data_IF_645648441741
#
_entry.id   IF_645648441741
#
_cell.length_a   1.000
_cell.length_b   1.000
_cell.length_c   1.000
_cell.angle_alpha   90.00
_cell.angle_beta   90.00
_cell.angle_gamma   90.00
#
_symmetry.space_group_name_H-M   'P 1'
#
loop_
_entity.id
_entity.type
_entity.pdbx_description
1 polymer ?
#
# COMPACT_ATOMS: atom_id res chain seq x y z
N UNK A 1 36.28 -27.11 0.84
CA UNK A 1 34.66 -27.84 0.78
C UNK A 1 34.21 -26.61 0.10
N UNK A 2 33.54 -26.76 -1.34
CA UNK A 2 33.04 -26.45 -2.09
C UNK A 2 32.02 -25.93 -1.07
N UNK A 3 31.41 -24.28 -1.12
CA UNK A 3 30.44 -23.53 -0.44
C UNK A 3 29.40 -24.00 -1.42
N UNK A 4 28.38 -24.91 -0.93
CA UNK A 4 27.03 -25.54 -1.24
C UNK A 4 26.16 -24.10 -1.67
N UNK A 5 25.45 -23.92 -2.92
CA UNK A 5 25.03 -22.96 -3.61
C UNK A 5 24.13 -23.36 -4.08
N UNK A 6 22.81 -22.78 -4.20
CA UNK A 6 21.52 -22.81 -4.64
C UNK A 6 21.38 -21.68 -6.10
N UNK A 7 21.48 -22.42 -7.41
CA UNK A 7 21.65 -21.22 -8.39
C UNK A 7 21.24 -22.06 -9.32
N UNK A 8 21.01 -21.28 -10.69
CA UNK A 8 20.83 -22.38 -11.74
C UNK A 8 19.29 -21.67 -12.32
N UNK A 9 18.53 -23.18 -13.10
CA UNK A 9 17.19 -22.85 -14.03
C UNK A 9 15.63 -23.89 -12.73
N UNK A 10 14.81 -22.48 -12.38
CA UNK A 10 13.76 -23.04 -11.99
C UNK A 10 13.04 -24.04 -13.15
N UNK A 11 13.25 -25.37 -12.95
CA UNK A 11 12.24 -26.08 -13.90
C UNK A 11 11.01 -25.91 -13.80
N UNK A 12 10.25 -25.68 -15.51
CA UNK A 12 8.73 -25.29 -15.77
C UNK A 12 8.62 -26.18 -16.81
N UNK A 13 6.78 -26.65 -16.93
CA UNK A 13 6.97 -26.59 -18.32
C UNK A 13 7.38 -25.59 -19.31
N UNK A 14 7.29 -26.32 -20.96
CA UNK A 14 7.61 -25.33 -21.75
C UNK A 14 7.52 -23.72 -21.87
N UNK A 15 5.89 -23.55 -21.41
CA UNK A 15 5.25 -22.16 -21.29
C UNK A 15 5.68 -21.61 -20.26
N UNK A 16 6.45 -21.87 -19.22
CA UNK A 16 7.10 -21.17 -17.91
C UNK A 16 5.78 -21.50 -16.96
N UNK A 17 4.97 -22.51 -16.91
CA UNK A 17 3.69 -22.95 -16.32
C UNK A 17 4.08 -24.00 -15.16
N UNK A 18 3.55 -24.44 -14.53
CA UNK A 18 3.81 -25.03 -13.44
C UNK A 18 2.52 -25.22 -12.62
N UNK A 19 1.91 -26.41 -11.92
CA UNK A 19 1.20 -27.15 -10.66
C UNK A 19 1.30 -27.06 -9.89
N UNK A 20 0.55 -26.16 -9.00
CA UNK A 20 0.20 -26.20 -7.14
C UNK A 20 -0.04 -27.46 -7.18
N UNK A 21 0.06 -28.16 -5.74
CA UNK A 21 -0.47 -29.18 -5.25
C UNK A 21 -2.22 -29.58 -5.95
N UNK A 22 -2.91 -28.57 -6.09
CA UNK A 22 -4.58 -28.62 -6.21
C UNK A 22 -4.97 -28.89 -7.76
N UNK A 23 -3.53 -28.41 -8.14
CA UNK A 23 -3.45 -28.65 -9.98
C UNK A 23 -4.01 -27.17 -10.20
N UNK A 24 -3.82 -26.27 -9.87
CA UNK A 24 -4.09 -25.30 -10.18
C UNK A 24 -2.56 -24.73 -11.19
N UNK A 25 -2.63 -24.16 -12.62
CA UNK A 25 -1.99 -23.89 -13.16
C UNK A 25 -1.57 -22.66 -12.85
N UNK A 26 0.04 -22.07 -12.85
CA UNK A 26 0.42 -20.86 -12.13
C UNK A 26 1.42 -20.36 -13.48
N UNK A 27 1.73 -19.12 -14.18
CA UNK A 27 2.40 -18.47 -14.84
C UNK A 27 3.48 -17.91 -14.07
N UNK A 28 4.45 -18.56 -13.64
CA UNK A 28 5.72 -18.04 -12.80
C UNK A 28 6.31 -16.93 -13.11
N UNK A 29 6.59 -17.14 -14.68
CA UNK A 29 6.92 -16.13 -15.57
C UNK A 29 6.46 -14.55 -15.29
N UNK A 30 5.26 -14.57 -15.95
CA UNK A 30 4.13 -13.62 -15.31
C UNK A 30 4.43 -13.24 -13.97
N UNK A 31 3.92 -13.69 -12.83
CA UNK A 31 3.88 -13.62 -11.40
C UNK A 31 5.59 -13.10 -11.49
N UNK A 32 6.67 -13.54 -11.85
CA UNK A 32 7.61 -12.98 -11.13
C UNK A 32 8.01 -11.03 -12.24
N UNK A 33 7.31 -10.77 -13.28
CA UNK A 33 7.24 -9.63 -13.76
C UNK A 33 6.50 -8.46 -12.88
N UNK A 34 5.54 -9.43 -12.29
CA UNK A 34 4.57 -8.23 -11.75
C UNK A 34 5.33 -8.07 -10.06
N UNK A 35 5.66 -9.14 -9.62
CA UNK A 35 5.91 -9.47 -7.79
C UNK A 35 7.84 -9.73 -7.58
N UNK A 36 7.86 -9.46 -6.80
CA UNK A 36 9.56 -10.13 -5.96
C UNK A 36 8.57 -11.41 -5.28
N UNK A 37 9.21 -12.60 -6.52
CA UNK A 37 8.96 -13.85 -5.82
C UNK A 37 9.86 -14.67 -5.16
N UNK A 38 9.41 -14.83 -3.55
CA UNK A 38 10.46 -15.38 -3.09
C UNK A 38 10.05 -17.19 -2.75
N UNK A 39 10.90 -18.30 -3.13
CA UNK A 39 10.76 -19.12 -3.02
C UNK A 39 11.45 -19.62 -1.31
N UNK A 40 10.21 -20.48 -0.55
CA UNK A 40 10.78 -21.00 0.33
C UNK A 40 10.85 -22.49 -0.15
N UNK A 41 11.77 -23.18 0.67
CA UNK A 41 12.24 -24.72 0.35
C UNK A 41 11.21 -25.39 1.03
N UNK A 42 11.11 -26.46 1.27
CA UNK A 42 10.66 -27.49 2.57
C UNK A 42 11.61 -28.58 1.87
N UNK A 43 12.54 -28.86 3.62
CA UNK A 43 13.33 -29.84 3.06
C UNK A 43 12.63 -30.73 2.94
N UNK A 44 11.77 -31.63 3.26
CA UNK A 44 10.68 -33.15 3.18
C UNK A 44 9.27 -32.52 3.96
N UNK A 45 8.92 -33.65 3.47
CA UNK A 45 7.05 -32.65 4.33
C UNK A 45 7.07 -33.26 5.80
N UNK A 46 7.86 -34.54 6.06
CA UNK A 46 8.10 -34.61 7.71
C UNK A 46 8.86 -33.85 8.55
N UNK A 47 9.43 -32.50 7.81
CA UNK A 47 10.08 -31.74 8.64
C UNK A 47 9.57 -30.74 9.20
N UNK A 48 9.38 -30.47 10.75
CA UNK A 48 8.75 -30.01 11.43
C UNK A 48 9.11 -28.36 11.57
N UNK A 49 10.54 -27.99 11.18
CA UNK A 49 10.97 -26.52 11.06
C UNK A 49 10.49 -25.79 9.98
N UNK A 50 10.03 -26.30 8.68
CA UNK A 50 9.68 -25.78 7.42
C UNK A 50 7.87 -25.33 7.65
N UNK A 51 7.06 -26.12 8.50
CA UNK A 51 5.95 -25.51 8.17
C UNK A 51 6.20 -24.31 9.11
N UNK A 52 6.90 -24.33 10.39
CA UNK A 52 7.08 -23.29 11.18
C UNK A 52 7.35 -22.04 10.65
N UNK A 53 8.48 -22.08 9.67
CA UNK A 53 9.22 -21.00 9.01
C UNK A 53 7.84 -20.19 8.23
N UNK A 54 6.94 -20.73 7.60
CA UNK A 54 5.88 -20.17 6.92
C UNK A 54 4.91 -19.66 7.89
N UNK A 55 4.67 -20.22 8.90
CA UNK A 55 4.29 -19.65 10.42
C UNK A 55 4.59 -18.23 10.27
N UNK A 56 5.98 -18.36 10.60
CA UNK A 56 6.98 -17.18 11.30
C UNK A 56 6.71 -16.04 9.97
N UNK A 57 6.90 -16.27 8.88
CA UNK A 57 6.96 -14.77 7.45
C UNK A 57 5.62 -14.08 7.55
N UNK A 58 4.90 -15.18 8.15
CA UNK A 58 3.45 -14.78 8.19
C UNK A 58 2.50 -14.52 9.58
N UNK A 59 3.19 -14.12 10.30
CA UNK A 59 3.36 -13.39 11.38
C UNK A 59 3.22 -11.87 11.53
N UNK A 60 2.73 -10.89 12.36
CA UNK A 60 2.92 -9.51 12.34
C UNK A 60 4.62 -8.83 13.32
N UNK A 61 5.38 -8.25 12.43
CA UNK A 61 4.81 -7.49 11.55
C UNK A 61 5.68 -7.93 10.34
N UNK A 62 6.12 -9.23 9.96
CA UNK A 62 6.42 -9.62 8.85
C UNK A 62 5.65 -9.45 7.69
N UNK A 63 4.30 -10.09 7.98
CA UNK A 63 3.27 -10.46 6.90
C UNK A 63 2.56 -9.27 6.54
N UNK A 64 2.39 -8.11 7.40
CA UNK A 64 1.98 -6.57 6.62
C UNK A 64 3.23 -6.04 6.03
N UNK A 65 4.46 -6.19 5.76
CA UNK A 65 5.90 -5.24 5.72
C UNK A 65 6.00 -6.38 4.13
N UNK A 66 5.84 -7.93 4.33
CA UNK A 66 5.82 -8.49 2.68
C UNK A 66 4.92 -7.95 2.16
N UNK A 67 3.67 -8.05 2.52
CA UNK A 67 2.33 -7.93 1.72
C UNK A 67 2.21 -6.54 0.91
N UNK A 68 2.90 -5.22 1.92
CA UNK A 68 2.83 -3.56 1.35
C UNK A 68 3.98 -3.71 0.53
N UNK A 69 5.17 -4.42 0.94
CA UNK A 69 6.32 -4.95 -0.21
C UNK A 69 5.79 -5.01 -1.80
N UNK A 70 4.76 -5.63 -2.15
CA UNK A 70 4.17 -7.25 -3.24
C UNK A 70 4.96 -8.15 -3.33
N UNK A 71 5.27 -8.97 -1.94
CA UNK A 71 6.19 -9.98 -2.19
C UNK A 71 5.15 -11.20 -2.06
N UNK A 72 5.52 -12.23 -3.28
CA UNK A 72 4.63 -13.26 -3.33
C UNK A 72 5.81 -14.20 -2.36
N UNK A 73 5.09 -15.28 -2.10
CA UNK A 73 5.99 -16.83 -1.37
C UNK A 73 5.30 -17.74 -1.86
N UNK A 74 6.29 -18.59 -3.05
CA UNK A 74 6.05 -19.99 -3.12
C UNK A 74 6.46 -21.22 -2.42
N UNK A 75 5.77 -22.17 -2.36
CA UNK A 75 6.82 -22.91 -1.39
C UNK A 75 6.91 -24.65 -2.30
N UNK A 76 8.55 -24.78 -2.18
CA UNK A 76 9.15 -25.74 -3.20
C UNK A 76 9.31 -27.18 -2.49
N UNK A 77 8.76 -28.24 -2.36
CA UNK A 77 9.07 -28.94 -1.43
C UNK A 77 9.05 -30.74 -2.12
N UNK A 78 9.51 -31.52 -2.01
CA UNK A 78 9.77 -32.98 -2.83
C UNK A 78 8.41 -33.82 -2.42
N UNK A 79 7.44 -33.43 -1.54
CA UNK A 79 6.24 -34.65 -1.55
C UNK A 79 6.39 -35.63 -0.28
N UNK A 80 5.28 -36.70 -0.84
CA UNK A 80 4.17 -36.52 -1.80
C UNK A 80 3.36 -35.70 -1.92
N UNK A 81 2.32 -35.36 -2.69
CA UNK A 81 1.76 -34.48 -2.70
C UNK A 81 0.65 -34.51 -1.70
N UNK A 82 0.18 -35.58 -1.70
CA UNK A 82 -1.17 -36.06 -0.62
C UNK A 82 -0.64 -35.15 0.66
N UNK A 83 0.54 -35.49 1.32
CA UNK A 83 1.36 -35.18 2.50
C UNK A 83 1.67 -33.51 2.44
N UNK A 84 2.09 -33.59 1.52
CA UNK A 84 2.37 -31.68 0.95
C UNK A 84 1.21 -31.21 1.37
N UNK A 85 -0.20 -31.64 0.77
CA UNK A 85 -1.31 -30.92 0.76
C UNK A 85 -1.75 -30.86 2.54
N UNK A 86 -1.83 -31.69 2.80
CA UNK A 86 -1.95 -31.91 4.47
C UNK A 86 -1.05 -30.83 5.20
N UNK A 87 -0.19 -30.78 5.23
CA UNK A 87 0.79 -29.89 5.44
C UNK A 87 0.59 -28.59 5.33
N UNK A 88 0.23 -28.19 4.08
CA UNK A 88 -0.47 -26.73 3.75
C UNK A 88 -1.88 -26.67 4.22
N UNK A 89 -2.51 -26.99 4.96
CA UNK A 89 -3.99 -27.20 5.30
C UNK A 89 -3.82 -27.35 6.55
N UNK A 90 -2.78 -27.58 7.22
CA UNK A 90 -2.28 -27.23 8.69
C UNK A 90 -2.04 -25.71 9.17
N UNK A 91 -1.48 -24.84 7.76
CA UNK A 91 -0.73 -23.41 7.58
C UNK A 91 -1.84 -22.72 7.42
N UNK A 92 -3.44 -23.23 6.72
CA UNK A 92 -4.30 -22.39 6.26
C UNK A 92 -4.64 -20.75 7.20
N UNK A 93 -4.61 -21.71 8.78
CA UNK A 93 -5.22 -20.51 9.72
C UNK A 93 -3.94 -19.18 9.38
N UNK A 94 -2.64 -18.99 9.12
CA UNK A 94 -1.73 -18.01 8.93
C UNK A 94 -1.54 -17.75 7.40
N UNK A 95 -2.14 -18.37 6.67
CA UNK A 95 -2.25 -18.09 5.14
C UNK A 95 -4.04 -17.67 5.17
N UNK A 96 -4.31 -16.96 5.96
CA UNK A 96 -5.91 -16.33 5.12
C UNK A 96 -5.35 -15.24 4.74
N UNK A 97 -6.12 -14.58 3.66
CA UNK A 97 -6.28 -13.37 2.72
C UNK A 97 -5.04 -13.21 1.87
N UNK A 98 -4.37 -14.69 1.60
CA UNK A 98 -2.76 -14.57 0.85
C UNK A 98 -2.94 -16.04 0.27
N UNK A 99 -2.66 -16.07 -1.43
CA UNK A 99 -2.61 -17.00 -2.09
C UNK A 99 -0.88 -17.66 -2.04
N UNK A 100 -0.53 -18.29 -1.30
CA UNK A 100 0.87 -19.25 -1.05
C UNK A 100 0.49 -20.24 -2.05
N UNK A 101 1.07 -20.86 -2.90
CA UNK A 101 1.13 -21.82 -3.94
C UNK A 101 2.28 -22.92 -3.52
N UNK A 102 1.47 -24.01 -3.04
CA UNK A 102 2.48 -25.26 -2.71
C UNK A 102 3.32 -26.05 -4.21
N UNK A 103 4.64 -25.95 -4.42
CA UNK A 103 4.51 -26.78 -5.72
C UNK A 103 5.40 -28.29 -5.14
N UNK A 104 4.76 -29.09 -5.49
CA UNK A 104 5.40 -30.99 -5.31
C UNK A 104 6.28 -31.30 -6.64
N UNK A 105 7.92 -31.01 -6.25
CA UNK A 105 9.00 -31.99 -6.54
C UNK A 105 9.44 -33.49 -6.20
N UNK A 106 7.91 -34.37 -6.34
CA UNK A 106 8.51 -35.26 -6.44
C UNK A 106 9.56 -36.04 -7.22
N UNK A 107 10.12 -35.75 -7.99
CA UNK A 107 11.04 -36.69 -8.90
C UNK A 107 12.33 -35.44 -8.77
N UNK A 108 12.42 -34.46 -7.60
CA UNK A 108 13.38 -33.44 -7.68
C UNK A 108 14.01 -33.12 -9.12
N UNK A 109 13.03 -33.36 -10.08
CA UNK A 109 13.86 -32.23 -11.40
C UNK A 109 14.03 -31.26 -11.08
N UNK A 110 13.14 -29.74 -10.26
CA UNK A 110 13.18 -29.27 -9.97
C UNK A 110 14.47 -28.25 -9.08
N UNK A 111 14.58 -29.00 -8.23
CA UNK A 111 15.72 -28.93 -7.11
C UNK A 111 17.14 -29.26 -7.58
N UNK A 112 17.01 -30.34 -8.74
CA UNK A 112 18.46 -30.69 -9.30
C UNK A 112 19.02 -29.57 -10.52
N UNK A 113 17.85 -29.18 -11.21
CA UNK A 113 17.79 -27.72 -12.31
C UNK A 113 18.09 -26.08 -11.10
N UNK A 114 17.92 -26.62 -9.97
CA UNK A 114 18.62 -25.17 -9.16
C UNK A 114 19.64 -25.51 -8.02
N UNK A 115 20.43 -26.44 -8.44
CA UNK A 115 21.49 -27.26 -7.18
C UNK A 115 20.80 -27.18 -5.83
N UNK A 116 19.57 -27.42 -5.26
CA UNK A 116 19.46 -27.92 -4.29
C UNK A 116 19.13 -29.00 -3.93
N UNK A 117 19.51 -30.21 -4.29
CA UNK A 117 20.06 -31.73 -3.50
C UNK A 117 20.61 -31.82 -2.51
N UNK A 118 19.54 -31.81 -1.62
CA UNK A 118 20.61 -31.98 -0.12
C UNK A 118 20.86 -33.73 0.25
N UNK A 119 20.08 -34.56 0.15
CA UNK A 119 20.05 -35.81 -0.25
C UNK A 119 18.63 -36.70 -1.01
N UNK A 120 18.71 -37.20 -0.77
CA UNK A 120 17.40 -38.52 -1.34
C UNK A 120 16.06 -38.09 -0.84
N UNK A 121 15.44 -37.74 -1.86
CA UNK A 121 14.04 -37.34 -1.14
C UNK A 121 14.32 -35.74 -0.36
N UNK A 122 15.28 -34.96 -0.32
CA UNK A 122 15.38 -33.99 0.50
C UNK A 122 16.12 -32.91 0.03
N UNK A 123 15.22 -31.55 -0.04
CA UNK A 123 15.71 -30.31 -0.79
C UNK A 123 16.63 -29.60 0.28
N UNK A 124 17.45 -28.72 0.05
CA UNK A 124 18.45 -27.87 0.70
C UNK A 124 16.99 -26.45 1.51
N UNK A 125 17.18 -26.35 2.70
CA UNK A 125 16.72 -25.66 2.99
C UNK A 125 16.97 -24.10 2.76
N UNK A 126 16.02 -23.02 2.11
CA UNK A 126 16.77 -22.18 1.93
C UNK A 126 15.33 -21.05 1.61
N UNK A 127 15.34 -19.53 1.31
CA UNK A 127 14.91 -19.06 0.25
C UNK A 127 15.85 -18.67 -0.60
N UNK A 128 14.98 -17.80 -1.91
CA UNK A 128 15.62 -17.84 -2.81
C UNK A 128 14.77 -16.65 -3.63
N UNK A 129 15.12 -15.78 -4.46
CA UNK A 129 14.45 -15.05 -5.71
C UNK A 129 13.98 -15.82 -6.52
N UNK A 130 13.13 -16.11 -7.33
CA UNK A 130 12.51 -16.34 -8.64
C UNK A 130 12.26 -15.50 -9.37
N UNK A 131 13.39 -15.38 -10.77
CA UNK A 131 13.38 -13.91 -11.77
C UNK A 131 12.76 -14.50 -12.62
N UNK A 132 12.59 -13.11 -13.70
CA UNK A 132 11.23 -13.26 -14.48
C UNK A 132 11.70 -14.34 -15.57
N UNK A 133 13.17 -14.60 -16.08
CA UNK A 133 13.70 -15.93 -16.90
C UNK A 133 13.87 -17.19 -16.27
N UNK A 134 13.07 -16.84 -14.87
CA UNK A 134 12.88 -18.15 -14.04
C UNK A 134 14.45 -19.11 -13.36
N UNK A 135 15.54 -17.80 -13.30
CA UNK A 135 16.71 -18.33 -13.21
C UNK A 135 16.40 -18.18 -11.25
N UNK A 136 17.60 -18.24 -10.74
CA UNK A 136 17.67 -17.92 -9.16
C UNK A 136 18.45 -16.66 -8.76
N UNK A 137 17.74 -16.11 -8.48
CA UNK A 137 18.65 -14.52 -7.96
C UNK A 137 18.97 -14.55 -6.56
N UNK A 138 18.69 -14.40 -5.61
CA UNK A 138 19.60 -13.60 -4.54
C UNK A 138 18.63 -15.06 -3.92
N UNK A 139 19.98 -15.69 -2.53
CA UNK A 139 19.54 -16.86 -2.14
C UNK A 139 19.95 -16.41 -0.26
N UNK A 140 19.37 -17.97 0.48
CA UNK A 140 19.55 -17.67 1.84
C UNK A 140 19.36 -18.99 2.20
N UNK A 141 20.54 -19.67 2.66
CA UNK A 141 20.33 -21.11 2.62
C UNK A 141 20.85 -21.17 4.16
N UNK A 142 20.48 -22.62 4.49
CA UNK A 142 20.91 -22.97 6.37
C UNK A 142 20.01 -22.54 6.28
N UNK A 143 19.10 -23.60 6.99
CA UNK A 143 17.57 -23.07 7.86
C UNK A 143 17.46 -23.91 8.80
N UNK A 144 17.11 -23.54 10.25
CA UNK A 144 17.21 -24.89 11.59
C UNK A 144 16.65 -23.85 12.65
N UNK A 145 16.62 -25.23 13.70
CA UNK A 145 16.21 -24.01 15.03
C UNK A 145 16.38 -23.20 15.64
N UNK A 146 17.66 -22.30 15.37
CA UNK A 146 18.64 -21.44 15.90
C UNK A 146 18.68 -20.52 14.67
N UNK A 147 18.03 -20.58 13.46
CA UNK A 147 17.99 -19.69 12.21
C UNK A 147 16.74 -19.76 11.03
N UNK A 148 15.86 -19.18 11.47
CA UNK A 148 14.95 -19.55 10.12
C UNK A 148 15.46 -18.45 8.75
N UNK A 149 16.19 -17.31 9.13
CA UNK A 149 16.60 -16.26 7.93
C UNK A 149 15.27 -15.32 7.65
N UNK A 150 14.47 -15.41 8.28
CA UNK A 150 13.28 -14.78 8.32
C UNK A 150 13.67 -13.16 8.11
N UNK A 151 15.01 -12.49 9.28
CA UNK A 151 15.14 -11.11 9.31
C UNK A 151 16.30 -11.09 7.91
N UNK A 152 16.27 -12.23 7.20
CA UNK A 152 17.27 -12.30 5.75
C UNK A 152 16.74 -11.86 5.28
N UNK A 153 15.44 -12.28 4.49
CA UNK A 153 14.34 -12.12 3.56
C UNK A 153 14.05 -10.73 3.71
N UNK A 154 13.72 -10.58 4.76
CA UNK A 154 13.23 -8.95 5.05
C UNK A 154 14.33 -8.08 4.94
N UNK A 155 15.40 -8.12 4.78
CA UNK A 155 16.66 -7.02 4.78
C UNK A 155 16.47 -7.40 3.21
N UNK A 156 16.71 -8.24 2.69
CA UNK A 156 16.80 -8.21 0.99
C UNK A 156 15.66 -7.78 0.48
N UNK A 157 14.11 -8.28 0.80
CA UNK A 157 13.48 -7.33 -0.09
C UNK A 157 13.35 -5.57 0.89
N UNK A 158 14.13 -5.03 1.35
CA UNK A 158 14.50 -3.37 1.82
C UNK A 158 15.06 -3.19 1.37
N UNK A 159 16.12 -3.75 0.87
CA UNK A 159 17.07 -3.21 -0.33
C UNK A 159 16.45 -3.30 -1.52
N UNK A 160 15.71 -4.31 -2.14
CA UNK A 160 15.66 -4.51 -3.02
C UNK A 160 14.79 -3.46 -3.49
N UNK A 161 13.53 -3.02 -2.58
CA UNK A 161 12.33 -1.71 -2.46
C UNK A 161 13.25 -0.56 -2.42
N UNK A 162 14.32 -0.62 -1.72
CA UNK A 162 15.19 1.22 -2.07
C UNK A 162 15.74 1.08 -3.20
N UNK A 163 16.23 0.20 -4.01
CA UNK A 163 17.23 0.45 -5.36
C UNK A 163 15.75 0.32 -6.26
N UNK A 164 14.74 0.19 -5.84
CA UNK A 164 13.71 0.02 -6.93
C UNK A 164 12.82 1.44 -7.47
N UNK A 165 13.07 2.32 -5.99
CA UNK A 165 12.72 3.53 -5.64
C UNK A 165 13.62 4.31 -6.26
N UNK A 166 14.93 4.45 -6.12
CA UNK A 166 15.48 5.17 -6.48
C UNK A 166 15.95 4.70 -7.89
N UNK A 167 15.76 3.85 -8.85
CA UNK A 167 15.78 3.57 -10.07
C UNK A 167 14.73 4.45 -10.81
N UNK A 168 13.31 4.65 -9.83
CA UNK A 168 12.02 5.14 -10.46
C UNK A 168 12.06 6.62 -10.17
N UNK A 169 12.49 6.84 -9.54
CA UNK A 169 12.96 8.40 -9.28
C UNK A 169 13.87 9.08 -9.99
N UNK A 170 15.10 8.11 -10.45
CA UNK A 170 16.16 8.69 -11.71
C UNK A 170 15.67 8.46 -12.78
N UNK A 171 14.69 7.74 -13.17
CA UNK A 171 13.98 7.25 -14.63
C UNK A 171 12.88 8.88 -14.34
N UNK A 172 12.38 9.26 -13.21
CA UNK A 172 11.08 10.47 -13.53
C UNK A 172 12.08 11.42 -13.65
N UNK A 173 13.10 11.78 -13.12
CA UNK A 173 13.87 13.07 -12.56
C UNK A 173 14.43 12.83 -14.35
N UNK A 174 14.65 11.93 -15.36
CA UNK A 174 15.23 12.29 -16.48
C UNK A 174 14.17 12.22 -17.38
N UNK A 175 13.01 11.63 -17.59
CA UNK A 175 11.99 12.32 -18.24
C UNK A 175 11.45 13.81 -17.64
N UNK A 176 11.12 13.89 -16.44
CA UNK A 176 11.36 15.36 -16.16
C UNK A 176 12.13 16.45 -16.81
N UNK A 177 13.45 16.35 -16.98
CA UNK A 177 14.45 17.09 -17.31
C UNK A 177 14.36 16.89 -19.16
N UNK A 178 13.78 15.80 -19.73
CA UNK A 178 13.54 16.24 -21.18
C UNK A 178 11.97 16.86 -21.26
N UNK A 179 11.03 16.69 -20.72
CA UNK A 179 9.97 17.63 -20.50
C UNK A 179 10.45 18.81 -20.74
N UNK A 180 11.20 19.46 -19.81
CA UNK A 180 11.79 21.10 -19.59
C UNK A 180 12.10 21.36 -20.44
N UNK A 181 13.31 20.45 -21.25
CA UNK A 181 13.75 20.95 -22.56
C UNK A 181 12.71 20.79 -23.35
N UNK A 182 11.80 20.43 -24.05
CA UNK A 182 10.62 20.26 -25.04
C UNK A 182 10.01 21.46 -24.85
N UNK A 183 9.66 21.77 -23.56
CA UNK A 183 8.65 22.70 -23.08
C UNK A 183 8.82 23.76 -24.25
N UNK A 184 9.96 24.96 -24.15
CA UNK A 184 9.79 26.08 -24.69
C UNK A 184 9.63 25.55 -26.25
N UNK A 185 10.03 24.75 -27.15
CA UNK A 185 10.06 24.26 -28.05
C UNK A 185 8.31 23.97 -28.50
N UNK A 186 7.65 23.48 -27.65
CA UNK A 186 6.00 23.30 -27.90
C UNK A 186 5.50 24.74 -27.24
N UNK A 187 5.87 25.56 -26.57
CA UNK A 187 5.26 26.66 -26.14
C UNK A 187 5.36 27.80 -27.60
N UNK A 188 6.24 27.85 -28.26
CA UNK A 188 6.88 28.44 -29.30
C UNK A 188 5.84 29.50 -30.19
N UNK A 189 5.20 30.20 -30.26
CA UNK A 189 4.21 30.77 -31.08
C UNK A 189 4.88 30.50 -32.12
N UNK A 190 4.13 29.41 -33.16
CA UNK A 190 4.01 29.13 -34.57
C UNK A 190 3.95 30.74 -35.46
N UNK A 191 4.73 30.88 -36.41
CA UNK A 191 4.76 32.12 -37.17
C UNK A 191 3.76 32.39 -38.07
N UNK A 192 2.58 33.29 -37.77
CA UNK A 192 1.35 33.25 -38.40
C UNK A 192 -0.02 32.68 -37.67
N UNK A 193 -0.06 32.18 -36.44
CA UNK A 193 -0.84 31.83 -35.90
C UNK A 193 -1.19 33.60 -35.29
N UNK A 194 -2.48 33.48 -35.17
CA UNK A 194 -3.09 34.79 -34.30
C UNK A 194 -2.86 34.65 -33.11
N UNK A 195 -2.56 36.00 -32.20
CA UNK A 195 -2.03 35.95 -30.83
C UNK A 195 -3.92 35.33 -30.37
N UNK A 196 -4.11 34.16 -29.39
CA UNK A 196 -4.83 33.67 -28.92
C UNK A 196 -5.18 33.87 -27.11
N UNK A 197 -5.85 34.94 -26.66
CA UNK A 197 -5.76 35.43 -25.34
C UNK A 197 -5.42 34.46 -24.30
N UNK A 198 -4.38 35.47 -23.17
CA UNK A 198 -3.47 34.41 -22.28
C UNK A 198 -4.04 33.84 -20.99
N UNK A 199 -4.23 32.85 -20.88
CA UNK A 199 -4.69 31.81 -20.11
C UNK A 199 -4.46 31.02 -19.95
N UNK A 200 -3.28 30.70 -19.45
CA UNK A 200 -2.23 29.31 -19.28
C UNK A 200 -2.85 28.30 -18.72
N UNK A 201 -3.87 27.86 -19.25
CA UNK A 201 -4.13 25.82 -19.46
C UNK A 201 -4.09 25.63 -20.49
N UNK A 202 -3.13 24.37 -20.84
CA UNK A 202 -2.94 23.61 -22.15
C UNK A 202 -4.56 23.45 -22.41
N UNK A 203 -5.19 23.71 -23.24
CA UNK A 203 -6.66 23.12 -23.93
C UNK A 203 -6.67 21.70 -23.76
N UNK A 204 -7.47 21.08 -23.51
CA UNK A 204 -7.82 19.45 -23.49
C UNK A 204 -8.07 19.11 -25.00
N UNK A 205 -6.40 17.97 -25.86
CA UNK A 205 -6.29 18.01 -27.40
C UNK A 205 -5.34 18.21 -27.59
N UNK A 206 -4.74 19.68 -26.62
CA UNK A 206 -3.36 20.11 -27.27
C UNK A 206 -2.24 19.49 -27.44
N UNK A 207 -2.12 18.44 -26.13
CA UNK A 207 -1.10 17.54 -25.77
C UNK A 207 -1.27 16.51 -26.73
N UNK A 208 -2.46 15.64 -27.26
CA UNK A 208 -2.63 15.18 -28.24
C UNK A 208 -2.07 15.24 -29.71
N UNK A 209 -2.43 16.79 -30.04
CA UNK A 209 -2.39 17.28 -31.26
C UNK A 209 -0.07 17.17 -31.34
N UNK A 210 0.02 17.49 -30.18
CA UNK A 210 1.59 17.81 -29.91
C UNK A 210 2.60 16.48 -30.53
N UNK A 211 1.59 15.30 -29.41
CA UNK A 211 2.35 13.68 -29.32
C UNK A 211 1.65 13.39 -30.78
N UNK A 212 1.20 13.78 -31.77
CA UNK A 212 1.17 13.63 -33.11
C UNK A 212 1.97 14.38 -33.95
N UNK A 213 3.08 15.59 -33.56
CA UNK A 213 4.02 15.42 -34.22
C UNK A 213 5.61 15.07 -33.69
N UNK A 214 5.48 14.54 -32.81
CA UNK A 214 6.75 13.73 -32.51
C UNK A 214 6.70 12.54 -33.92
N UNK A 215 8.11 12.05 -33.73
CA UNK A 215 8.42 10.72 -34.80
C UNK A 215 7.22 9.85 -33.97
N UNK A 216 7.16 8.82 -34.33
CA UNK A 216 6.39 7.18 -34.23
C UNK A 216 6.86 6.85 -33.52
N UNK A 217 8.31 6.62 -32.95
CA UNK A 217 9.15 5.82 -31.78
C UNK A 217 9.07 6.74 -30.65
N UNK A 218 8.82 8.19 -30.58
CA UNK A 218 8.75 9.31 -29.01
C UNK A 218 7.34 9.07 -28.71
N UNK A 219 6.25 8.91 -30.01
CA UNK A 219 4.81 9.09 -29.71
C UNK A 219 4.61 7.75 -28.90
N UNK A 220 5.44 6.48 -29.14
CA UNK A 220 5.46 5.30 -28.27
C UNK A 220 5.90 5.36 -26.87
N UNK A 221 6.91 5.87 -27.08
CA UNK A 221 7.54 5.81 -25.66
C UNK A 221 6.70 6.91 -24.78
N UNK A 222 6.48 8.47 -25.42
CA UNK A 222 5.94 9.31 -24.00
C UNK A 222 4.08 8.78 -23.79
N UNK A 223 3.54 8.21 -24.59
CA UNK A 223 2.26 7.04 -24.37
C UNK A 223 2.61 6.65 -23.22
N UNK A 224 3.43 5.55 -24.05
CA UNK A 224 3.93 4.11 -22.55
C UNK A 224 4.53 4.74 -21.43
N UNK A 225 5.34 5.87 -21.32
CA UNK A 225 5.55 7.13 -19.86
C UNK A 225 4.32 7.65 -19.15
N UNK A 226 3.63 8.30 -20.05
CA UNK A 226 2.64 8.82 -19.32
C UNK A 226 1.81 7.66 -19.06
N UNK A 227 1.18 6.86 -19.84
CA UNK A 227 0.31 5.71 -18.90
C UNK A 227 0.88 4.87 -17.76
N UNK A 228 2.37 4.47 -17.67
CA UNK A 228 3.05 4.36 -16.13
C UNK A 228 2.76 5.33 -15.54
N UNK A 229 3.15 6.23 -15.67
CA UNK A 229 3.15 7.43 -14.85
C UNK A 229 1.69 7.59 -14.10
N UNK A 230 1.07 7.49 -15.26
CA UNK A 230 -0.87 7.48 -14.76
C UNK A 230 -1.42 6.58 -13.95
N UNK A 231 -1.24 5.38 -14.03
CA UNK A 231 -1.24 3.80 -13.70
C UNK A 231 -0.11 3.77 -11.91
N UNK A 232 0.83 4.59 -12.33
CA UNK A 232 1.67 4.55 -10.91
C UNK A 232 1.03 5.56 -9.99
N UNK A 233 0.30 6.73 -10.32
CA UNK A 233 -0.75 7.61 -9.33
C UNK A 233 -1.78 7.01 -9.33
N UNK A 234 -2.46 6.51 -9.88
CA UNK A 234 -3.53 5.40 -9.64
C UNK A 234 -3.54 4.48 -8.76
N UNK A 235 -2.15 3.64 -8.54
CA UNK A 235 -1.65 3.16 -7.46
C UNK A 235 -1.63 3.75 -6.32
N UNK A 236 -1.20 5.02 -6.21
CA UNK A 236 -0.76 5.72 -4.90
C UNK A 236 -1.99 6.18 -4.54
N UNK A 237 -2.70 6.93 -5.55
CA UNK A 237 -3.93 7.05 -4.61
C UNK A 237 -4.96 6.21 -4.11
N UNK A 238 -5.06 5.10 -4.72
CA UNK A 238 -5.21 3.37 -3.92
C UNK A 238 -5.01 3.10 -2.80
N UNK A 239 -3.69 3.18 -2.53
CA UNK A 239 -3.15 2.93 -1.22
C UNK A 239 -3.16 3.66 -0.74
N UNK A 240 -3.43 5.17 -0.94
CA UNK A 240 -3.69 6.30 0.52
C UNK A 240 -5.32 5.96 0.41
N UNK A 241 -6.17 5.86 -0.57
CA UNK A 241 -7.44 5.72 0.07
C UNK A 241 -7.90 4.16 0.47
N UNK A 242 -6.97 3.24 0.73
CA UNK A 242 -7.21 1.91 1.25
C UNK A 242 -6.64 2.35 2.68
N UNK A 243 -5.59 3.24 2.71
CA UNK A 243 -5.16 3.16 4.20
C UNK A 243 -6.13 4.25 4.96
N UNK A 244 -6.24 5.10 4.09
CA UNK A 244 -7.72 6.17 4.77
C UNK A 244 -8.66 5.03 5.51
N UNK A 245 -9.72 4.03 4.76
CA UNK A 245 -10.52 3.38 4.72
C UNK A 245 -10.03 2.67 6.34
N UNK A 246 -8.47 1.61 6.14
CA UNK A 246 -8.52 0.91 7.24
C UNK A 246 -8.02 1.42 8.44
N UNK A 247 -7.93 3.18 8.40
CA UNK A 247 -7.48 3.93 9.97
C UNK A 247 -9.15 4.15 10.29
N UNK A 248 -10.00 5.00 9.12
CA UNK A 248 -11.62 4.61 9.50
C UNK A 248 -12.06 3.62 10.24
N UNK A 249 -11.83 2.36 9.67
CA UNK A 249 -12.19 1.23 10.37
C UNK A 249 -12.00 0.84 11.58
N UNK A 250 -10.81 0.77 11.67
CA UNK A 250 -10.17 0.93 13.28
C UNK A 250 -10.13 2.12 14.31
N UNK A 251 -10.66 2.86 13.79
CA UNK A 251 -11.28 4.21 14.51
C UNK A 251 -12.61 4.10 15.03
N UNK A 252 -13.46 3.26 14.32
CA UNK A 252 -14.83 3.03 14.38
C UNK A 252 -14.84 1.58 15.12
N UNK A 253 -13.91 0.32 15.21
CA UNK A 253 -13.95 -0.71 16.08
C UNK A 253 -13.22 -0.67 17.04
N UNK A 254 -12.51 0.75 17.62
CA UNK A 254 -12.06 1.36 18.62
C UNK A 254 -13.51 2.28 19.78
N UNK A 255 -14.04 2.75 18.35
CA UNK A 255 -14.91 3.51 18.88
C UNK A 255 -16.39 2.90 19.53
N UNK A 256 -16.45 1.81 18.58
CA UNK A 256 -17.74 0.47 18.85
C UNK A 256 -17.57 -0.36 20.12
N UNK A 257 -16.20 -0.43 20.43
CA UNK A 257 -15.68 -1.48 21.63
C UNK A 257 -16.09 -0.54 22.98
N UNK A 258 -15.59 0.97 22.71
CA UNK A 258 -15.99 1.77 24.17
C UNK A 258 -17.16 1.95 24.12
N UNK A 259 -18.10 2.03 23.04
CA UNK A 259 -19.59 2.05 23.25
C UNK A 259 -20.50 1.10 23.28
N UNK A 260 -20.00 -0.25 23.03
CA UNK A 260 -19.92 -1.45 24.17
C UNK A 260 -19.65 -1.88 25.46
N UNK A 261 -18.84 -1.39 25.63
CA UNK A 261 -18.39 -1.30 27.42
C UNK A 261 -19.08 -0.06 28.03
N UNK A 262 -20.06 1.00 27.56
CA UNK A 262 -20.85 2.31 27.89
C UNK A 262 -21.89 1.40 28.14
N UNK A 263 -22.28 0.44 27.06
CA UNK A 263 -24.24 0.08 26.90
C UNK A 263 -23.97 -1.06 28.25
N UNK A 264 -22.59 -1.75 28.33
CA UNK A 264 -22.66 -2.65 29.58
C UNK A 264 -22.50 -2.63 30.87
N UNK A 265 -21.83 -0.94 31.35
CA UNK A 265 -21.61 -0.17 32.38
C UNK A 265 -23.29 0.46 32.74
N UNK A 266 -24.67 -0.15 32.06
CA UNK A 266 -25.67 0.58 31.99
C UNK A 266 -25.37 2.46 31.68
N UNK A 267 -24.04 2.74 30.94
CA UNK A 267 -24.30 4.32 30.66
C UNK A 267 -24.72 4.71 28.99
N UNK A 268 -25.85 3.63 29.03
CA UNK A 268 -26.57 3.97 27.49
C UNK A 268 -27.07 5.76 27.09
N UNK A 269 -26.37 6.14 26.34
CA UNK A 269 -27.18 7.30 25.81
C UNK A 269 -28.29 7.31 25.07
N UNK A 270 -29.49 8.33 25.39
CA UNK A 270 -30.55 8.24 24.44
C UNK A 270 -30.10 8.57 23.23
N UNK A 271 -31.15 8.13 22.54
CA UNK A 271 -31.14 8.10 20.98
C UNK A 271 -30.23 6.94 20.50
N UNK A 272 -29.28 6.23 21.52
CA UNK A 272 -27.72 5.27 20.63
C UNK A 272 -28.37 4.18 19.92
N UNK A 273 -28.19 3.90 18.87
CA UNK A 273 -28.19 2.74 17.99
C UNK A 273 -27.93 2.00 18.57
N UNK A 274 -28.64 0.84 18.66
CA UNK A 274 -28.10 -1.09 19.00
C UNK A 274 -28.59 -1.47 18.05
N UNK A 275 -27.90 -2.81 18.40
CA UNK A 275 -28.20 -4.14 18.14
C UNK A 275 -29.69 -5.08 18.99
N UNK A 276 -30.25 -5.50 19.04
CA UNK A 276 -31.04 -6.38 20.02
C UNK A 276 -30.73 -7.71 19.99
N UNK A 277 -29.61 -8.45 20.70
CA UNK A 277 -29.08 -9.68 20.03
C UNK A 277 -29.65 -10.84 20.11
N UNK A 278 -30.60 -11.09 21.38
CA UNK A 278 -31.31 -12.25 22.14
C UNK A 278 -32.25 -12.01 21.61
N UNK A 279 -33.23 -12.69 21.29
CA UNK A 279 -34.99 -12.60 21.11
C UNK A 279 -36.11 -12.13 21.99
N UNK A 280 -36.44 -10.99 22.41
CA UNK A 280 -37.43 -11.09 23.28
C UNK A 280 -38.94 -10.39 22.61
N UNK A 281 -39.30 -11.58 23.50
CA UNK A 281 -40.96 -11.89 22.79
C UNK A 281 -41.85 -10.74 22.29
N UNK A 282 -41.38 -9.57 22.72
CA UNK A 282 -41.95 -8.01 22.62
C UNK A 282 -40.98 -7.20 21.67
N UNK A 283 -39.54 -7.43 21.54
CA UNK A 283 -39.19 -6.54 20.72
C UNK A 283 -38.26 -7.28 19.58
N UNK A 284 -38.49 -8.77 19.45
CA UNK A 284 -37.67 -9.47 18.60
C UNK A 284 -36.47 -9.53 18.79
N UNK A 285 -35.85 -9.74 17.56
CA UNK A 285 -33.74 -9.22 17.45
C UNK A 285 -33.59 -8.30 16.11
N UNK A 286 -32.55 -7.83 16.54
CA UNK A 286 -32.36 -6.73 15.34
C UNK A 286 -31.81 -5.38 15.85
N UNK A 287 -32.08 -4.24 14.60
CA UNK A 287 -31.69 -3.31 14.86
C UNK A 287 -32.36 -1.89 15.94
N UNK A 288 -32.11 -0.92 16.63
CA UNK A 288 -33.07 -0.60 17.41
C UNK A 288 -32.38 0.69 17.81
N UNK A 289 -32.97 1.46 18.64
CA UNK A 289 -32.84 2.56 19.08
C UNK A 289 -33.08 2.52 21.05
N UNK A 290 -31.64 3.17 21.91
CA UNK A 290 -31.95 3.51 23.20
C UNK A 290 -33.04 4.24 23.55
N UNK A 291 -33.99 4.49 24.33
CA UNK A 291 -34.90 5.35 24.83
C UNK A 291 -34.25 6.15 26.30
N UNK A 292 -33.84 5.22 26.87
CA UNK A 292 -33.45 5.95 28.41
C UNK A 292 -32.72 4.15 29.18
N UNK A 293 -32.21 4.70 30.17
CA UNK A 293 -31.50 4.08 31.31
C UNK A 293 -32.56 3.78 32.57
N UNK A 294 -33.04 3.12 32.81
CA UNK A 294 -33.84 2.52 34.20
C UNK A 294 -33.02 1.89 35.04
N UNK A 295 -33.37 2.26 36.61
CA UNK A 295 -33.17 1.89 37.69
C UNK A 295 -33.17 0.54 37.90
N UNK A 296 -31.94 0.00 38.07
CA UNK A 296 -31.04 -1.56 37.72
C UNK A 296 -30.51 -1.76 36.90
N UNK A 297 -30.21 -0.64 35.70
CA UNK A 297 -28.87 -0.93 34.96
C UNK A 297 -29.82 -1.32 33.44
N UNK A 298 -31.51 -1.87 33.52
CA UNK A 298 -32.39 -2.14 32.17
C UNK A 298 -32.11 -1.16 31.68
N UNK A 299 -31.86 -1.26 29.99
CA UNK A 299 -32.20 0.04 28.85
C UNK A 299 -33.41 -0.14 28.75
N UNK A 300 -33.88 0.88 28.08
CA UNK A 300 -35.39 1.08 27.70
C UNK A 300 -35.04 1.27 26.03
N UNK A 301 -35.79 -0.04 25.02
CA UNK A 301 -34.99 -0.01 23.70
C UNK A 301 -36.37 0.35 22.53
N UNK A 302 -36.21 1.01 21.93
CA UNK A 302 -37.16 0.33 20.56
C UNK A 302 -36.74 -0.33 18.87
N UNK A 303 -37.41 -1.15 18.87
CA UNK A 303 -37.15 -2.12 17.46
C UNK A 303 -37.98 -1.31 16.48
N UNK A 304 -38.04 -1.78 15.40
CA UNK A 304 -38.86 -2.20 14.44
C UNK A 304 -40.46 -2.93 15.42
N UNK A 305 -39.70 -4.18 15.72
CA UNK A 305 -41.30 -4.90 16.38
C UNK A 305 -41.81 -4.51 17.68
N UNK A 306 -41.01 -3.40 18.10
CA UNK A 306 -41.86 -2.76 19.09
C UNK A 306 -41.01 -2.08 20.38
N UNK A 307 -41.72 -1.54 21.30
CA UNK A 307 -41.05 -1.10 22.40
C UNK A 307 -40.42 -1.82 23.97
N UNK A 308 -39.60 -2.07 24.45
CA UNK A 308 -39.82 -2.44 25.78
C UNK A 308 -38.44 -2.60 26.53
N UNK A 309 -38.07 -3.35 27.77
CA UNK A 309 -36.80 -3.35 28.67
C UNK A 309 -35.68 -4.64 28.02
N UNK A 310 -34.60 -4.34 27.99
CA UNK A 310 -33.90 -4.83 27.47
C UNK A 310 -32.50 -4.85 28.85
N UNK A 311 -32.30 -6.07 29.03
CA UNK A 311 -30.82 -6.24 30.05
C UNK A 311 -29.61 -5.71 29.38
N UNK A 312 -28.83 -5.50 29.37
CA UNK A 312 -27.43 -4.97 28.77
C UNK A 312 -26.48 -5.98 28.28
N UNK A 313 -26.52 -6.89 28.60
CA UNK A 313 -25.87 -7.89 27.97
C UNK A 313 -26.63 -8.83 26.79
N UNK A 314 -27.96 -8.25 26.14
CA UNK A 314 -28.30 -9.02 25.38
C UNK A 314 -28.16 -7.59 24.05
N UNK A 315 -27.80 -6.61 24.32
CA UNK A 315 -27.66 -5.61 23.98
C UNK A 315 -25.96 -5.32 22.86
N UNK A 316 -25.93 -5.29 21.47
CA UNK A 316 -24.62 -4.77 21.25
C UNK A 316 -24.68 -3.69 20.11
N UNK A 317 -23.68 -2.71 20.62
CA UNK A 317 -22.96 -1.56 19.84
C UNK A 317 -22.53 -1.83 18.56
N UNK A 318 -23.36 -1.54 17.63
CA UNK A 318 -22.91 -1.90 16.27
C UNK A 318 -21.55 -1.05 15.83
N UNK A 319 -21.12 -1.26 15.06
CA UNK A 319 -19.91 -0.21 14.67
C UNK A 319 -19.93 0.86 13.89
N UNK A 320 -21.08 1.68 13.40
CA UNK A 320 -22.06 2.93 13.77
C UNK A 320 -22.52 3.22 15.04
N UNK A 321 -22.73 2.97 16.16
CA UNK A 321 -23.91 2.83 17.26
C UNK A 321 -22.38 4.37 17.87
N UNK A 322 -23.59 5.67 18.15
CA UNK A 322 -22.40 6.96 18.63
C UNK A 322 -22.57 8.06 17.71
N UNK A 323 -22.67 7.71 16.25
CA UNK A 323 -22.34 8.58 15.19
C UNK A 323 -23.59 9.14 15.48
N UNK A 324 -23.41 10.85 16.28
CA UNK A 324 -24.95 11.47 15.73
C UNK A 324 -24.29 12.11 14.50
N UNK A 325 -25.62 12.67 13.52
CA UNK A 325 -25.57 12.70 12.64
C UNK A 325 -24.44 14.23 12.09
N UNK A 326 -24.59 14.70 12.88
CA UNK A 326 -23.41 15.52 12.23
C UNK A 326 -21.74 15.78 12.35
N UNK A 327 -21.08 14.91 11.81
CA UNK A 327 -19.54 14.24 11.61
C UNK A 327 -19.38 14.55 10.00
N UNK A 328 -20.27 14.78 9.37
CA UNK A 328 -20.05 15.71 8.07
C UNK A 328 -19.04 16.99 7.88
N UNK A 329 -19.25 17.54 8.63
CA UNK A 329 -18.32 18.62 9.45
C UNK A 329 -16.82 18.70 9.24
N UNK A 330 -16.14 17.44 9.69
CA UNK A 330 -14.65 16.66 9.34
C UNK A 330 -14.97 16.52 8.19
N UNK A 331 -15.76 15.43 7.31
CA UNK A 331 -15.51 15.24 6.17
C UNK A 331 -15.64 16.43 4.98
N UNK A 332 -16.41 17.75 5.73
CA UNK A 332 -16.30 18.24 4.07
C UNK A 332 -15.10 19.28 4.76
N UNK A 333 -14.53 19.12 5.52
CA UNK A 333 -12.80 19.76 5.87
C UNK A 333 -11.91 19.13 5.01
N UNK A 334 -12.11 17.80 4.83
CA UNK A 334 -11.19 17.29 4.35
C UNK A 334 -11.07 17.51 3.22
N UNK A 335 -12.11 17.19 2.37
CA UNK A 335 -12.63 17.12 1.14
C UNK A 335 -12.20 18.72 0.78
N UNK A 336 -12.78 19.57 1.75
CA UNK A 336 -12.40 21.23 1.25
C UNK A 336 -10.85 21.50 1.78
N UNK A 337 -9.81 20.38 2.14
CA UNK A 337 -8.37 20.49 2.24
C UNK A 337 -8.35 19.92 0.53
N UNK A 338 -8.53 18.68 0.49
CA UNK A 338 -8.20 18.51 -1.28
C UNK A 338 -8.69 19.48 -1.98
N UNK A 339 -9.95 19.60 -1.81
CA UNK A 339 -10.41 20.73 -3.02
C UNK A 339 -9.13 22.46 -2.94
N UNK A 340 -8.73 22.40 -2.20
CA UNK A 340 -8.08 23.99 -1.72
C UNK A 340 -6.69 23.66 -2.26
N UNK A 341 -6.41 21.96 -2.19
CA UNK A 341 -4.86 21.79 -2.94
C UNK A 341 -4.69 21.64 -4.52
N UNK A 342 -5.80 21.51 -4.72
CA UNK A 342 -6.69 21.58 -6.13
C UNK A 342 -6.64 22.98 -6.95
N UNK A 343 -6.84 24.25 -6.24
CA UNK A 343 -7.73 25.11 -6.18
C UNK A 343 -7.06 26.02 -5.77
N UNK A 344 -5.92 26.82 -5.89
CA UNK A 344 -5.27 28.35 -5.31
C UNK A 344 -4.64 28.47 -6.54
N UNK A 345 -4.93 30.06 -6.94
CA UNK A 345 -3.58 30.70 -7.49
C UNK A 345 -3.28 31.84 -6.64
N UNK A 346 -1.73 32.52 -6.89
CA UNK A 346 -1.16 33.10 -6.42
C UNK A 346 -1.80 34.82 -6.06
N UNK A 347 -1.95 35.00 -4.79
CA UNK A 347 -2.52 36.97 -4.39
C UNK A 347 -1.63 37.41 -4.90
N UNK A 348 -1.43 38.88 -5.13
CA UNK A 348 -0.09 39.48 -5.05
C UNK A 348 -0.18 39.95 -3.42
N UNK A 349 1.54 39.98 -3.80
CA UNK A 349 1.68 40.85 -2.39
C UNK A 349 1.79 42.22 -2.70
N UNK A 350 1.39 43.20 -1.78
CA UNK A 350 1.26 44.41 -1.47
C UNK A 350 2.86 44.66 -0.94
N UNK A 351 3.42 45.52 -2.17
CA UNK A 351 4.42 46.19 -1.84
C UNK A 351 4.24 47.66 -0.63
N UNK A 352 4.90 47.14 0.66
CA UNK A 352 5.07 48.03 1.56
C UNK A 352 6.82 48.79 1.50
N UNK A 353 6.84 50.22 0.83
CA UNK A 353 7.36 51.06 0.92
C UNK A 353 8.00 51.17 2.24
N UNK A 354 9.14 50.83 2.03
CA UNK A 354 10.18 51.61 3.49
C UNK A 354 10.20 52.95 2.96
N UNK A 355 10.49 53.81 4.47
CA UNK A 355 11.44 54.72 4.40
C UNK A 355 12.46 54.45 5.76
N UNK A 356 13.38 54.85 5.25
CA UNK A 356 14.98 54.57 6.65
C UNK A 356 14.97 56.03 6.53
N UNK A 357 15.82 56.83 7.60
CA UNK A 357 16.51 56.71 8.01
C UNK A 357 16.38 57.04 10.00
N UNK A 358 17.07 56.68 11.00
CA UNK A 358 17.55 57.55 12.25
C UNK A 358 18.49 56.82 13.05
N UNK A 359 19.51 57.09 13.37
CA UNK A 359 20.80 56.90 14.08
C UNK A 359 20.59 56.62 15.45
N UNK A 360 21.73 55.77 15.97
CA UNK A 360 22.12 55.83 17.10
C UNK A 360 21.51 54.99 18.59
N UNK A 361 21.96 54.41 19.75
CA UNK A 361 23.37 54.83 20.20
C UNK A 361 23.12 53.55 21.34
N UNK A 362 24.73 52.92 21.87
CA UNK A 362 25.13 52.62 23.21
C UNK A 362 24.13 51.34 23.42
N UNK A 363 24.77 50.42 25.05
CA UNK A 363 26.49 49.89 24.57
C UNK A 363 25.94 48.60 25.41
N UNK A 364 27.00 47.74 25.76
CA UNK A 364 27.40 46.90 27.07
C UNK A 364 26.32 45.95 27.65
N UNK A 365 27.02 44.87 27.78
CA UNK A 365 28.03 43.83 28.56
C UNK A 365 27.65 42.74 28.70
N UNK A 366 28.46 42.13 29.18
CA UNK A 366 28.89 40.50 30.35
C UNK A 366 28.34 38.96 30.18
N UNK A 367 29.01 38.25 29.35
CA UNK A 367 29.40 36.88 29.85
C UNK A 367 28.35 35.67 29.67
N UNK A 368 28.46 34.72 29.26
CA UNK A 368 29.38 33.71 29.61
C UNK A 368 29.47 32.52 28.62
N UNK A 369 30.46 31.44 28.73
CA UNK A 369 30.69 30.41 27.86
C UNK A 369 29.98 29.30 28.11
N UNK A 370 29.34 28.63 27.40
CA UNK A 370 29.87 27.40 27.74
C UNK A 370 29.65 26.38 26.74
N UNK A 371 30.28 25.91 25.78
CA UNK A 371 30.55 24.69 25.03
C UNK A 371 29.62 23.55 25.10
N UNK A 372 28.73 23.51 23.81
CA UNK A 372 28.10 22.01 23.71
C UNK A 372 27.95 21.95 22.07
N UNK A 373 28.73 21.27 21.37
CA UNK A 373 28.49 20.82 20.23
C UNK A 373 27.02 20.80 19.79
N UNK A 374 26.27 21.76 18.70
CA UNK A 374 24.94 20.89 18.37
C UNK A 374 25.20 20.48 16.89
N UNK A 375 24.54 19.75 16.22
CA UNK A 375 24.50 18.85 14.92
C UNK A 375 23.88 19.57 14.19
N UNK A 376 24.61 19.78 12.71
CA UNK A 376 24.16 20.45 11.80
C UNK A 376 22.28 20.29 11.30
N UNK A 377 21.50 21.26 11.47
CA UNK A 377 20.24 21.13 10.77
C UNK A 377 20.47 21.28 9.34
N UNK A 378 19.63 20.28 8.73
CA UNK A 378 19.29 20.48 7.23
C UNK A 378 18.45 21.45 6.79
N UNK A 379 19.05 22.50 6.10
CA UNK A 379 18.10 23.72 5.07
C UNK A 379 16.67 23.12 4.68
N UNK A 380 15.58 23.50 4.89
CA UNK A 380 14.53 23.02 4.93
C UNK A 380 14.13 24.72 3.64
N UNK A 381 13.67 24.22 2.24
CA UNK A 381 13.25 25.54 1.61
C UNK A 381 13.81 25.64 0.43
N UNK A 382 13.18 25.35 -0.91
CA UNK A 382 13.04 26.07 -1.99
C UNK A 382 13.03 25.29 -2.86
N UNK A 383 13.28 24.17 -2.91
CA UNK A 383 12.68 23.17 -4.71
C UNK A 383 11.47 22.84 -4.34
N UNK A 384 10.69 22.91 -3.77
CA UNK A 384 9.34 21.64 -3.97
C UNK A 384 7.70 22.34 -4.73
N UNK A 385 8.39 23.91 -4.93
CA UNK A 385 6.90 24.27 -5.68
C UNK A 385 6.89 24.36 -7.11
N UNK A 386 8.22 24.41 -7.49
CA UNK A 386 8.46 24.33 -9.51
C UNK A 386 7.69 23.11 -10.14
N UNK A 387 8.47 22.04 -9.32
CA UNK A 387 7.54 20.39 -10.14
C UNK A 387 6.06 19.87 -9.68
N UNK A 388 5.57 20.60 -8.36
CA UNK A 388 4.25 20.86 -7.93
C UNK A 388 3.42 21.62 -9.08
N UNK A 389 3.64 22.62 -9.52
CA UNK A 389 3.28 23.48 -10.42
C UNK A 389 2.99 23.23 -12.19
N UNK A 390 4.02 22.43 -12.39
CA UNK A 390 3.82 21.49 -13.65
C UNK A 390 2.86 20.24 -13.64
N UNK A 391 2.97 19.56 -12.30
CA UNK A 391 2.48 18.59 -11.87
C UNK A 391 1.20 18.53 -12.13
N UNK A 392 0.34 19.91 -11.28
CA UNK A 392 -0.93 20.34 -11.42
C UNK A 392 -1.42 20.63 -12.41
N UNK A 393 -0.82 21.27 -13.76
CA UNK A 393 -1.31 21.86 -14.92
C UNK A 393 -1.68 20.56 -15.87
N UNK A 394 -0.62 19.47 -15.40
CA UNK A 394 -1.23 18.27 -16.23
C UNK A 394 -2.20 17.54 -15.75
N UNK A 395 -2.41 17.11 -14.45
CA UNK A 395 -3.39 16.94 -13.79
C UNK A 395 -4.95 17.35 -14.10
N UNK A 396 -4.68 18.70 -14.24
CA UNK A 396 -6.38 19.74 -14.59
C UNK A 396 -6.45 19.02 -16.02
N UNK A 397 -5.85 18.91 -16.97
CA UNK A 397 -5.43 18.68 -18.14
C UNK A 397 -6.09 17.26 -18.83
N UNK A 398 -5.74 16.10 -17.79
CA UNK A 398 -6.26 14.58 -17.93
C UNK A 398 -7.69 14.34 -16.72
N UNK A 399 -8.05 15.09 -15.96
CA UNK A 399 -9.61 14.94 -14.96
C UNK A 399 -10.03 15.61 -16.20
N UNK A 400 -9.78 16.48 -17.46
CA UNK A 400 -11.01 17.44 -18.25
C UNK A 400 -11.44 16.29 -19.15
N UNK A 401 -10.34 15.15 -19.61
CA UNK A 401 -10.27 14.67 -20.75
C UNK A 401 -11.39 12.87 -20.02
N UNK A 402 -11.36 13.05 -18.75
CA UNK A 402 -12.37 12.05 -18.21
C UNK A 402 -13.52 12.07 -18.53
N UNK A 403 -14.34 13.53 -18.59
CA UNK A 403 -16.00 14.03 -18.49
C UNK A 403 -16.18 14.35 -19.55
N UNK A 404 -15.27 14.51 -20.86
CA UNK A 404 -15.73 14.44 -22.22
C UNK A 404 -16.36 13.23 -22.73
N UNK A 405 -16.17 11.94 -21.98
CA UNK A 405 -16.14 11.30 -22.72
C UNK A 405 -17.64 10.30 -22.15
N UNK A 406 -18.47 10.89 -21.98
CA UNK A 406 -19.15 10.59 -20.74
C UNK A 406 -20.62 11.41 -20.86
N UNK A 407 -20.89 12.12 -22.11
CA UNK A 407 -21.81 13.10 -22.85
C UNK A 407 -21.69 12.68 -24.27
#
# INVERSE_FOLDING_TARGET
MHRMQVCGQFHTEPDGKIRDVDGHWLDLSALCREHLVIVCTFKCVPCPVCPEQMRRIRREPLRSFFREAGVRFLVLCPGPTPLLKASRDALKPYLIGEDVPFICDETMAIAGGINAILGPGQIIPCFFELKPDLSVGWTQLGRGPGNFGDGKVARFVEEALLTAQAEAEGKFQALSGRLERLLPTLLEPQPGRPPQAQGRTMPPGMLESHLQLLAPRERLQAAVTCREWLLSQALLARREAERCLGAMRHARDVQAEEEMRLLQQGCARPQQRIEVTLHQPRLGCGPGRVLGVLDGGHVEVETADGHGTVPPHCLSAPPWAGQAVPALKGFATAMAMHSRMLSLPPQPQQEKNEPTPGASSTAAAATQRSVAAAAPQPAQGRFRFAAAAVGAAVLAAVVKWGHGRAE
#
